data_IF_456026122358
#
_entry.id   IF_456026122358
#
_cell.length_a   1.000
_cell.length_b   1.000
_cell.length_c   1.000
_cell.angle_alpha   90.00
_cell.angle_beta   90.00
_cell.angle_gamma   90.00
#
_symmetry.space_group_name_H-M   'P 1'
#
loop_
_entity.id
_entity.type
_entity.pdbx_description
1 polymer ?
#
# COMPACT_ATOMS: atom_id res chain seq x y z
N UNK A 1 -32.38 -27.82 4.66
CA UNK A 1 -31.07 -27.54 4.61
C UNK A 1 -30.95 -27.05 3.25
N UNK A 2 -30.11 -25.76 2.96
CA UNK A 2 -30.02 -25.30 2.14
C UNK A 2 -28.78 -25.71 1.38
N UNK A 3 -28.67 -26.41 0.62
CA UNK A 3 -27.53 -26.26 -0.40
C UNK A 3 -27.33 -25.30 -1.33
N UNK A 4 -26.77 -24.11 -0.70
CA UNK A 4 -26.50 -22.53 -0.98
C UNK A 4 -25.08 -22.71 -2.22
N UNK A 5 -24.77 -23.49 -3.37
CA UNK A 5 -23.68 -23.21 -3.98
C UNK A 5 -23.31 -21.87 -4.12
N UNK A 6 -22.24 -21.47 -3.64
CA UNK A 6 -21.52 -20.45 -4.77
C UNK A 6 -21.82 -20.42 -6.38
N UNK A 7 -22.22 -20.07 -7.20
CA UNK A 7 -22.31 -19.80 -8.75
C UNK A 7 -20.82 -19.35 -9.16
N UNK A 8 -20.57 -20.49 -10.40
CA UNK A 8 -18.96 -20.51 -10.92
C UNK A 8 -18.92 -18.96 -10.99
N UNK A 9 -19.57 -18.11 -11.42
CA UNK A 9 -20.07 -16.74 -11.91
C UNK A 9 -19.82 -15.75 -10.31
N UNK A 10 -20.49 -16.31 -9.54
CA UNK A 10 -20.32 -15.24 -8.19
C UNK A 10 -18.91 -15.42 -7.50
N UNK A 11 -18.17 -17.15 -7.84
CA UNK A 11 -16.62 -17.14 -7.60
C UNK A 11 -15.79 -16.60 -8.63
N UNK A 12 -15.96 -16.16 -9.81
CA UNK A 12 -15.27 -15.29 -10.82
C UNK A 12 -15.30 -13.87 -10.57
N UNK A 13 -16.91 -13.58 -10.04
CA UNK A 13 -16.20 -11.82 -9.85
C UNK A 13 -15.28 -11.26 -9.00
N UNK A 14 -15.91 -12.64 -7.70
CA UNK A 14 -15.01 -12.45 -6.16
C UNK A 14 -13.58 -12.59 -6.24
N UNK A 15 -13.23 -13.16 -7.33
CA UNK A 15 -11.66 -13.46 -7.94
C UNK A 15 -11.41 -12.22 -8.56
N UNK A 16 -11.88 -11.21 -9.60
CA UNK A 16 -11.78 -10.39 -9.81
C UNK A 16 -11.71 -8.92 -8.88
N UNK A 17 -12.50 -8.97 -8.38
CA UNK A 17 -12.65 -7.74 -6.93
C UNK A 17 -11.07 -8.06 -5.84
N UNK A 18 -10.52 -9.70 -6.04
CA UNK A 18 -9.42 -9.51 -5.17
C UNK A 18 -8.52 -9.28 -5.66
N UNK A 19 -7.91 -9.19 -7.34
CA UNK A 19 -7.24 -8.39 -7.63
C UNK A 19 -6.91 -7.11 -8.05
N UNK A 20 -7.91 -6.35 -7.48
CA UNK A 20 -7.81 -4.50 -7.45
C UNK A 20 -7.15 -4.29 -6.17
N UNK A 21 -6.71 -4.63 -5.61
CA UNK A 21 -5.29 -4.19 -4.32
C UNK A 21 -4.86 -2.93 -5.34
N UNK A 22 -4.91 -1.34 -4.68
CA UNK A 22 -3.62 -0.79 -4.97
C UNK A 22 -2.38 -1.07 -4.78
N UNK A 23 -1.07 -0.70 -5.72
CA UNK A 23 -0.07 -0.85 -5.53
C UNK A 23 0.44 0.42 -4.87
N UNK A 24 1.33 0.06 -3.68
CA UNK A 24 2.38 1.18 -3.21
C UNK A 24 3.09 1.92 -4.27
N UNK A 25 2.85 3.22 -4.34
CA UNK A 25 3.59 4.26 -4.95
C UNK A 25 4.61 4.55 -4.12
N UNK A 26 6.16 4.82 -4.39
CA UNK A 26 6.78 4.99 -4.10
C UNK A 26 7.90 6.07 -5.05
N UNK A 27 8.28 7.20 -4.77
CA UNK A 27 8.93 8.25 -5.29
C UNK A 27 9.65 9.12 -4.53
N UNK A 28 10.98 9.23 -5.29
CA UNK A 28 12.54 10.03 -4.40
C UNK A 28 11.93 11.22 -4.88
N UNK A 29 11.69 12.04 -3.51
CA UNK A 29 11.46 13.80 -3.72
C UNK A 29 13.03 14.46 -4.18
N UNK A 30 13.95 14.36 -3.29
CA UNK A 30 14.91 14.66 -2.89
C UNK A 30 16.04 13.31 -2.41
N UNK A 31 16.94 13.38 -3.02
CA UNK A 31 18.62 12.05 -2.58
C UNK A 31 19.69 12.94 -2.41
N UNK A 32 20.57 13.30 -1.07
CA UNK A 32 21.35 13.68 -1.21
C UNK A 32 22.84 13.26 -2.38
N UNK A 33 23.78 13.97 -2.54
CA UNK A 33 24.96 13.66 -3.55
C UNK A 33 25.77 12.36 -3.36
N UNK A 34 25.60 12.34 -1.60
CA UNK A 34 26.55 11.11 -1.80
C UNK A 34 25.48 10.59 -0.46
N UNK A 35 24.99 9.24 -1.04
CA UNK A 35 24.25 8.18 -0.10
C UNK A 35 24.84 6.73 -0.47
N UNK A 36 25.85 6.44 0.68
CA UNK A 36 26.68 5.24 0.39
C UNK A 36 25.56 4.56 1.59
N UNK A 37 25.31 4.65 2.19
CA UNK A 37 24.49 4.25 3.35
C UNK A 37 23.12 4.02 3.11
N UNK A 38 22.60 3.05 2.98
CA UNK A 38 21.27 2.55 2.68
C UNK A 38 20.62 2.06 3.72
N UNK A 39 19.49 2.18 4.26
CA UNK A 39 18.39 1.47 4.91
C UNK A 39 18.28 -0.38 4.52
N UNK A 40 18.62 -1.27 5.83
CA UNK A 40 17.95 -2.42 5.22
C UNK A 40 17.44 -3.00 6.67
N UNK A 41 16.31 -4.19 6.33
CA UNK A 41 16.00 -4.74 7.16
C UNK A 41 16.78 -5.28 8.52
N UNK A 42 15.57 -4.66 9.69
CA UNK A 42 15.89 -4.68 11.07
C UNK A 42 16.60 -3.09 11.45
N UNK A 43 17.45 -2.07 10.72
CA UNK A 43 17.43 -1.00 10.94
C UNK A 43 16.49 -0.23 11.95
N UNK A 44 17.17 0.80 12.88
CA UNK A 44 16.27 1.46 13.57
C UNK A 44 16.56 2.88 12.28
N UNK A 45 15.11 3.38 12.36
CA UNK A 45 15.08 4.75 11.50
C UNK A 45 14.37 5.57 12.33
N UNK A 46 15.06 6.94 12.44
CA UNK A 46 14.51 8.11 12.68
C UNK A 46 13.73 8.94 11.63
N UNK A 47 12.50 9.23 11.29
CA UNK A 47 11.88 10.26 10.49
C UNK A 47 11.01 11.42 10.59
N UNK A 48 11.47 12.29 9.84
CA UNK A 48 9.92 13.07 10.04
C UNK A 48 9.12 12.79 8.88
N UNK A 49 8.11 12.73 9.43
CA UNK A 49 7.02 12.23 8.31
C UNK A 49 5.82 13.66 8.71
N UNK A 50 5.06 13.17 7.80
CA UNK A 50 3.60 14.17 7.40
C UNK A 50 2.66 13.23 6.72
N UNK A 51 1.40 12.54 7.55
CA UNK A 51 -0.01 12.20 6.57
C UNK A 51 -0.92 12.53 5.96
N UNK A 52 -1.51 12.22 5.04
CA UNK A 52 -2.40 13.01 4.53
C UNK A 52 -3.38 12.14 3.70
N UNK A 53 -4.65 11.93 3.78
CA UNK A 53 -5.74 11.65 2.76
C UNK A 53 -5.21 11.56 1.62
N UNK A 54 -5.93 11.31 -0.02
CA UNK A 54 -5.87 11.58 -1.06
C UNK A 54 -6.36 12.63 -1.46
N UNK A 55 -7.67 12.96 -0.57
CA UNK A 55 -7.87 14.46 -0.79
C UNK A 55 -6.76 15.92 -0.74
N UNK A 56 -5.26 15.38 0.41
CA UNK A 56 -4.78 16.58 1.00
C UNK A 56 -5.08 17.11 2.11
N UNK A 57 -5.77 16.03 2.84
CA UNK A 57 -6.14 16.65 3.98
C UNK A 57 -4.86 15.86 4.79
N UNK A 58 -4.34 16.99 6.04
CA UNK A 58 -3.08 16.53 6.82
C UNK A 58 -3.97 15.34 8.03
N UNK A 59 -3.63 13.96 8.06
CA UNK A 59 -4.40 13.92 9.78
C UNK A 59 -3.11 13.31 10.76
N UNK A 60 -1.55 13.88 10.47
CA UNK A 60 -0.20 13.62 11.33
C UNK A 60 0.87 14.30 10.99
N UNK A 61 1.93 14.49 11.48
CA UNK A 61 3.42 14.57 11.38
C UNK A 61 4.31 14.69 12.57
#
# INVERSE_FOLDING_TARGET
MIRGGISLAALALICLVSVYAAELKVEKISVPEICDVKTKKGDQVTMHYTGTLDDGTKFDS
#
